data_IF_251302221018
#
_entry.id   IF_251302221018
#
_cell.length_a   1.000
_cell.length_b   1.000
_cell.length_c   1.000
_cell.angle_alpha   90.00
_cell.angle_beta   90.00
_cell.angle_gamma   90.00
#
_symmetry.space_group_name_H-M   'P 1'
#
loop_
_entity.id
_entity.type
_entity.pdbx_description
1 polymer ?
#
# COMPACT_ATOMS: atom_id res chain seq x y z
N UNK A 1 1.65 28.07 10.96
CA UNK A 1 2.73 27.47 11.45
C UNK A 1 1.07 26.59 12.67
N UNK A 2 1.35 25.77 12.95
CA UNK A 2 0.64 24.76 13.87
C UNK A 2 -0.51 23.88 13.57
N UNK A 3 0.57 22.73 12.49
CA UNK A 3 0.18 21.56 12.35
C UNK A 3 0.70 20.49 13.29
N UNK A 4 0.47 19.57 13.85
CA UNK A 4 1.31 18.43 14.89
C UNK A 4 0.87 17.39 13.68
N UNK A 5 2.04 16.65 13.23
CA UNK A 5 2.12 15.55 12.60
C UNK A 5 2.04 14.19 13.51
N UNK A 6 1.20 13.56 13.32
CA UNK A 6 0.63 11.89 14.28
C UNK A 6 1.20 11.10 13.30
N UNK A 7 2.60 10.25 12.78
CA UNK A 7 2.46 9.41 12.30
C UNK A 7 1.95 8.29 12.64
N UNK A 8 1.55 7.59 14.17
CA UNK A 8 1.47 6.65 14.31
C UNK A 8 -0.09 6.43 14.18
N UNK A 9 -1.09 7.41 14.39
CA UNK A 9 -2.24 7.24 14.13
C UNK A 9 -2.71 7.03 12.76
N UNK A 10 -2.12 7.49 11.54
CA UNK A 10 -1.96 7.38 10.47
C UNK A 10 -1.55 5.86 10.02
N UNK A 11 -0.79 5.39 10.45
CA UNK A 11 -0.20 3.36 10.50
C UNK A 11 -1.55 3.08 11.58
N UNK A 12 -1.96 3.32 12.28
CA UNK A 12 -2.48 2.50 13.07
C UNK A 12 -3.94 2.47 11.85
N UNK A 13 -4.57 3.66 11.68
CA UNK A 13 -5.44 3.69 10.79
C UNK A 13 -5.81 2.85 9.62
N UNK A 14 -3.97 2.90 8.67
CA UNK A 14 -4.25 2.07 7.40
C UNK A 14 -3.80 0.58 7.65
N UNK A 15 -3.09 -0.14 8.84
CA UNK A 15 -3.71 -1.28 9.17
C UNK A 15 -4.53 -1.70 9.70
N UNK A 16 -5.35 -0.82 10.13
CA UNK A 16 -6.43 -1.45 10.66
C UNK A 16 -7.79 -1.14 9.59
N UNK A 17 -7.70 -0.47 8.39
CA UNK A 17 -8.42 -0.23 7.29
C UNK A 17 -8.58 -1.21 6.27
N UNK A 18 -7.21 -1.90 6.56
CA UNK A 18 -7.05 -3.33 5.42
C UNK A 18 -6.13 -2.81 3.78
N UNK A 19 -5.37 -1.44 4.22
CA UNK A 19 -5.29 -0.44 2.70
C UNK A 19 -4.44 -1.29 1.57
N UNK A 20 -3.98 -2.25 1.93
CA UNK A 20 -2.59 -2.48 1.11
C UNK A 20 -3.66 -4.19 0.49
N UNK A 21 -4.74 -4.36 1.10
CA UNK A 21 -5.64 -5.36 0.47
C UNK A 21 -5.34 -5.68 -1.53
N UNK A 22 -5.11 -4.46 -1.62
CA UNK A 22 -5.30 -4.19 -3.01
C UNK A 22 -3.91 -4.64 -3.68
N UNK A 23 -2.94 -4.21 -2.71
CA UNK A 23 -1.67 -4.75 -3.58
C UNK A 23 -1.32 -6.05 -3.49
N UNK A 24 -1.96 -6.51 -2.42
CA UNK A 24 -1.30 -8.49 -2.27
C UNK A 24 -2.69 -8.55 -3.26
N UNK A 25 -3.83 -8.70 -3.98
CA UNK A 25 -4.43 -8.85 -4.71
C UNK A 25 -3.42 -8.52 -6.49
N UNK A 26 -3.08 -7.49 -6.32
CA UNK A 26 -2.33 -6.96 -7.61
C UNK A 26 -0.77 -7.87 -7.73
N UNK A 27 -0.30 -8.43 -6.48
CA UNK A 27 0.26 -9.29 -6.12
C UNK A 27 0.26 -10.74 -7.09
N UNK A 28 -1.09 -11.34 -6.79
CA UNK A 28 -1.66 -12.38 -7.13
C UNK A 28 -1.80 -12.23 -8.34
N UNK A 29 -2.11 -11.61 -8.79
CA UNK A 29 -2.47 -11.10 -10.73
C UNK A 29 -1.11 -11.28 -11.14
N UNK A 30 -0.41 -10.39 -10.89
CA UNK A 30 1.23 -9.68 -11.41
C UNK A 30 2.69 -10.86 -11.42
N UNK A 31 2.29 -11.55 -10.04
CA UNK A 31 3.17 -12.39 -10.05
C UNK A 31 3.12 -14.10 -9.60
N UNK A 32 2.35 -14.17 -8.99
CA UNK A 32 1.57 -15.68 -9.15
C UNK A 32 0.56 -15.95 -10.02
N UNK A 33 -0.01 -14.59 -11.15
CA UNK A 33 -0.19 -15.58 -12.32
C UNK A 33 -1.94 -15.96 -12.22
N UNK A 34 -2.70 -15.61 -10.82
CA UNK A 34 -3.83 -15.77 -10.41
C UNK A 34 -5.02 -14.51 -11.21
N UNK A 35 -5.98 -15.07 -11.72
CA UNK A 35 -7.32 -14.57 -12.52
C UNK A 35 -7.21 -13.47 -11.35
N UNK A 36 -7.33 -12.19 -12.42
CA UNK A 36 -8.37 -11.31 -10.85
C UNK A 36 -9.31 -11.45 -10.28
N UNK A 37 -10.07 -11.91 -10.98
CA UNK A 37 -11.44 -12.20 -10.22
C UNK A 37 -11.14 -13.12 -8.92
N UNK A 38 -10.06 -14.10 -9.04
CA UNK A 38 -9.84 -14.95 -8.32
C UNK A 38 -8.95 -14.56 -6.89
N UNK A 39 -7.58 -13.56 -7.33
CA UNK A 39 -7.19 -12.91 -6.55
C UNK A 39 -7.81 -12.16 -5.67
N UNK A 40 -8.72 -11.34 -5.92
CA UNK A 40 -9.75 -10.57 -5.31
C UNK A 40 -10.63 -11.54 -4.02
N UNK A 41 -11.05 -12.69 -4.89
CA UNK A 41 -12.02 -13.25 -3.61
C UNK A 41 -10.91 -13.94 -3.25
N UNK A 42 -9.98 -14.40 -2.96
CA UNK A 42 -8.86 -14.97 -2.10
C UNK A 42 -8.43 -14.28 -1.29
N UNK A 43 -8.30 -12.49 -1.34
CA UNK A 43 -8.19 -10.97 -0.69
C UNK A 43 -9.22 -11.21 0.03
N UNK A 44 -10.25 -11.02 -0.46
CA UNK A 44 -11.52 -10.80 0.17
C UNK A 44 -11.74 -11.65 1.25
N UNK A 45 -11.22 -12.72 0.68
CA UNK A 45 -11.53 -14.06 2.06
C UNK A 45 -10.75 -13.75 3.20
N UNK A 46 -9.64 -13.44 3.07
CA UNK A 46 -8.79 -13.17 4.12
C UNK A 46 -8.70 -11.94 5.09
N UNK A 47 -9.64 -10.84 4.18
CA UNK A 47 -9.93 -9.73 5.31
C UNK A 47 -10.84 -9.81 6.18
N UNK A 48 -11.68 -10.81 5.62
CA UNK A 48 -12.92 -11.33 6.08
C UNK A 48 -12.47 -12.25 7.86
N UNK A 49 -11.57 -12.84 7.44
CA UNK A 49 -11.03 -13.68 8.47
C UNK A 49 -10.52 -12.83 9.20
N UNK A 50 -9.91 -12.20 9.21
CA UNK A 50 -9.11 -10.59 9.77
C UNK A 50 -10.22 -9.75 10.58
N UNK A 51 -11.16 -9.40 9.95
CA UNK A 51 -12.41 -9.03 10.59
C UNK A 51 -13.07 -9.74 11.88
N UNK A 52 -13.28 -11.38 11.28
CA UNK A 52 -13.88 -11.94 12.43
C UNK A 52 -12.87 -12.40 13.30
N UNK A 53 -11.32 -12.20 13.21
CA UNK A 53 -10.78 -12.38 14.25
C UNK A 53 -10.45 -11.30 14.98
N UNK A 54 -10.62 -10.28 14.44
CA UNK A 54 -10.08 -8.65 15.29
C UNK A 54 -8.54 -8.80 15.01
N UNK A 55 -8.18 -8.88 13.70
CA UNK A 55 -6.82 -8.68 13.40
C UNK A 55 -6.49 -8.13 11.93
N UNK A 56 -5.79 -8.17 11.37
CA UNK A 56 -5.15 -7.21 10.36
C UNK A 56 -4.34 -8.01 9.30
N UNK A 57 -4.04 -8.25 8.20
CA UNK A 57 -2.86 -8.68 7.80
C UNK A 57 -1.45 -8.99 7.91
N UNK A 58 -1.43 -8.14 9.11
CA UNK A 58 -0.06 -7.87 9.31
C UNK A 58 0.09 -9.06 11.08
N UNK A 59 -0.66 -9.09 10.85
CA UNK A 59 -1.05 -10.00 12.56
C UNK A 59 -1.55 -11.21 12.87
N UNK A 60 -2.58 -11.70 11.79
CA UNK A 60 -3.10 -12.39 11.00
C UNK A 60 -1.63 -13.70 11.40
N UNK A 61 -1.91 -14.97 12.03
CA UNK A 61 -0.90 -16.10 12.05
C UNK A 61 -0.77 -16.62 10.51
N UNK A 62 0.24 -17.06 10.40
CA UNK A 62 0.40 -17.56 8.67
C UNK A 62 0.02 -19.04 8.76
N UNK A 63 0.02 -19.88 9.88
CA UNK A 63 -1.10 -20.57 9.82
C UNK A 63 -2.50 -21.02 8.91
N UNK A 64 -3.03 -19.85 9.96
CA UNK A 64 -4.63 -19.35 9.43
C UNK A 64 -4.44 -19.11 7.97
N UNK A 65 -3.74 -18.05 7.82
CA UNK A 65 -3.59 -17.12 6.50
C UNK A 65 -3.29 -18.38 5.89
N UNK A 66 -2.60 -19.93 5.52
CA UNK A 66 -2.96 -20.79 4.50
C UNK A 66 -3.22 -21.41 4.52
N UNK A 67 -4.01 -21.30 5.61
CA UNK A 67 -5.83 -22.06 5.28
C UNK A 67 -6.56 -21.77 4.30
N UNK A 68 -6.06 -20.43 4.03
CA UNK A 68 -6.93 -19.82 2.50
C UNK A 68 -6.44 -19.80 1.21
N UNK A 69 -5.16 -19.91 1.33
CA UNK A 69 -4.13 -19.93 0.00
C UNK A 69 -2.22 -20.22 0.76
N UNK A 70 -2.13 -21.10 -0.29
CA UNK A 70 -0.64 -21.24 0.10
C UNK A 70 0.65 -20.03 -0.49
N UNK A 71 -0.46 -19.28 -1.07
CA UNK A 71 0.65 -17.77 -0.86
C UNK A 71 0.82 -16.73 -0.11
N UNK A 72 0.09 -17.18 0.87
CA UNK A 72 -0.25 -16.33 1.63
C UNK A 72 1.01 -16.55 3.19
N UNK A 73 2.25 -16.86 3.11
CA UNK A 73 2.96 -17.24 3.50
C UNK A 73 4.24 -16.42 3.40
N UNK A 74 5.22 -16.68 4.39
CA UNK A 74 6.50 -15.94 4.15
C UNK A 74 6.66 -14.17 3.54
N UNK A 75 7.98 -14.16 2.57
CA UNK A 75 8.57 -13.04 2.43
C UNK A 75 7.83 -12.38 1.77
N UNK A 76 7.09 -12.71 0.50
CA UNK A 76 6.08 -12.69 -1.12
C UNK A 76 5.63 -11.55 -0.23
N UNK A 77 4.30 -12.69 0.82
CA UNK A 77 3.27 -11.87 1.62
C UNK A 77 3.73 -10.80 2.09
N UNK A 78 4.58 -10.73 3.22
CA UNK A 78 5.18 -9.65 4.02
C UNK A 78 4.91 -8.27 3.31
N UNK A 79 5.99 -8.31 2.08
CA UNK A 79 6.23 -7.51 1.09
C UNK A 79 4.98 -7.08 -0.30
N UNK A 80 4.09 -7.90 0.03
CA UNK A 80 2.84 -7.71 -0.91
C UNK A 80 2.06 -6.89 -0.18
N UNK A 81 2.00 -6.85 1.31
CA UNK A 81 1.00 -6.25 2.23
C UNK A 81 1.73 -4.95 3.12
N UNK A 82 3.05 -4.66 2.74
CA UNK A 82 3.90 -3.70 3.31
C UNK A 82 3.09 -2.35 2.62
N UNK A 83 2.83 -1.38 3.71
CA UNK A 83 2.51 -0.10 3.76
C UNK A 83 4.18 0.28 2.70
N UNK A 84 5.08 0.12 3.38
CA UNK A 84 6.34 1.13 2.81
C UNK A 84 6.18 0.86 1.39
N UNK A 85 5.88 -0.46 1.13
CA UNK A 85 6.44 -1.05 -0.35
C UNK A 85 5.15 -0.48 -1.39
N UNK A 86 4.13 -0.53 -0.58
CA UNK A 86 2.75 -0.31 -1.34
C UNK A 86 2.71 1.02 -2.13
N UNK A 87 3.49 2.31 -1.19
CA UNK A 87 3.64 3.97 -1.98
C UNK A 87 4.75 3.89 -2.92
N UNK A 88 6.17 2.75 -2.37
CA UNK A 88 7.23 2.69 -3.30
C UNK A 88 7.01 2.47 -4.63
N UNK A 89 6.05 1.14 -4.74
CA UNK A 89 5.63 0.59 -5.89
C UNK A 89 5.05 1.24 -7.13
N UNK A 90 4.59 2.32 -6.45
CA UNK A 90 3.76 3.45 -7.48
C UNK A 90 4.36 4.66 -8.54
N UNK A 91 5.14 3.61 -9.64
CA UNK A 91 6.54 4.77 -9.90
C UNK A 91 5.63 5.09 -11.36
N UNK A 92 4.87 4.99 -11.80
CA UNK A 92 4.52 5.78 -12.85
C UNK A 92 4.40 7.66 -12.45
N UNK A 93 4.38 8.09 -13.71
CA UNK A 93 3.96 9.37 -13.38
C UNK A 93 3.57 10.25 -12.86
N UNK A 94 3.54 10.79 -11.45
CA UNK A 94 2.67 11.54 -10.64
C UNK A 94 2.64 10.47 -9.50
N UNK A 95 3.28 9.53 -9.59
CA UNK A 95 2.45 8.63 -8.52
C UNK A 95 3.23 8.84 -7.05
N UNK A 96 2.96 7.76 -5.97
CA UNK A 96 3.26 8.37 -4.40
C UNK A 96 4.54 7.72 -4.26
N UNK A 97 5.15 6.94 -5.12
CA UNK A 97 6.89 6.97 -4.29
C UNK A 97 7.48 7.88 -4.11
N UNK A 98 8.72 7.28 -3.22
CA UNK A 98 9.86 8.74 -3.63
C UNK A 98 10.30 9.18 -4.33
N UNK A 99 10.54 8.42 -5.47
CA UNK A 99 11.77 9.05 -6.57
C UNK A 99 10.55 10.02 -6.98
N UNK A 100 8.94 9.63 -7.40
CA UNK A 100 8.15 10.50 -8.07
C UNK A 100 7.91 11.82 -7.14
N UNK A 101 7.79 11.72 -5.77
CA UNK A 101 7.57 12.88 -4.85
C UNK A 101 9.00 13.71 -4.87
N UNK A 102 10.08 12.85 -5.13
CA UNK A 102 10.80 13.68 -4.96
C UNK A 102 11.27 15.04 -6.90
N UNK A 103 10.47 13.76 -7.78
CA UNK A 103 10.58 14.46 -9.28
C UNK A 103 9.13 15.58 -8.77
N UNK A 104 8.38 15.24 -8.23
CA UNK A 104 7.07 16.33 -8.18
C UNK A 104 7.61 17.63 -7.54
N UNK A 105 8.39 17.60 -6.31
CA UNK A 105 8.75 18.71 -5.33
C UNK A 105 9.56 19.44 -6.28
N UNK A 106 10.41 18.89 -6.75
CA UNK A 106 11.48 19.82 -8.37
C UNK A 106 10.67 20.99 -9.42
N UNK A 107 9.51 19.97 -9.65
CA UNK A 107 8.62 20.89 -10.53
C UNK A 107 7.65 22.06 -10.19
N UNK A 108 7.40 21.61 -8.72
CA UNK A 108 7.23 22.58 -7.87
C UNK A 108 7.57 23.59 -7.93
N UNK A 109 8.80 23.35 -7.17
CA UNK A 109 10.24 24.77 -6.70
C UNK A 109 10.17 25.35 -8.12
N UNK A 110 10.18 24.94 -8.89
CA UNK A 110 11.03 25.32 -10.49
C UNK A 110 9.55 26.19 -10.89
N UNK A 111 8.43 25.70 -10.79
CA UNK A 111 6.87 26.34 -11.14
C UNK A 111 6.70 27.90 -10.28
N UNK A 112 7.85 27.43 -8.82
CA UNK A 112 7.17 28.51 -8.40
C UNK A 112 8.40 30.39 -8.57
N UNK A 113 9.49 29.65 -9.04
CA UNK A 113 10.50 30.71 -9.35
C UNK A 113 10.02 31.38 -10.55
N UNK A 114 9.10 30.70 -11.30
CA UNK A 114 9.02 30.99 -13.02
C UNK A 114 7.63 31.95 -11.97
N UNK A 115 6.77 31.47 -11.60
CA UNK A 115 5.66 32.52 -11.13
C UNK A 115 6.20 33.71 -9.96
N UNK A 116 7.65 33.62 -9.55
CA UNK A 116 8.04 34.38 -8.63
C UNK A 116 8.84 35.91 -9.55
N UNK A 117 9.43 35.28 -10.69
CA UNK A 117 9.89 36.03 -11.71
C UNK A 117 9.08 36.72 -12.70
N UNK A 118 7.51 36.14 -12.87
CA UNK A 118 6.72 36.65 -14.30
C UNK A 118 6.11 37.44 -13.42
N UNK A 119 5.83 37.85 -12.00
CA UNK A 119 5.37 39.00 -11.00
C UNK A 119 6.57 40.17 -10.84
N UNK A 120 6.73 40.52 -11.66
CA UNK A 120 7.33 41.76 -11.99
C UNK A 120 7.20 41.81 -13.74
#
# INVERSE_FOLDING_TARGET
EGWVWVPERAESSLKNGFATATDLADFLVGVKHIPFRTAHELVGTLVGVCVEQKKTLFDLPETDRKKISEFFVGKEYEDAVSLSLSADKKISYGGTSRKRQEEQLKIALESLEEAENLRL
#
